data_IF_689340783105
#
_entry.id   IF_689340783105
#
_cell.length_a   1.000
_cell.length_b   1.000
_cell.length_c   1.000
_cell.angle_alpha   90.00
_cell.angle_beta   90.00
_cell.angle_gamma   90.00
#
_symmetry.space_group_name_H-M   'P 1'
#
loop_
_entity.id
_entity.type
_entity.pdbx_description
1 polymer ?
#
# COMPACT_ATOMS: atom_id res chain seq x y z
N UNK A 1 15.54 4.52 32.32
CA UNK A 1 15.87 4.83 30.71
C UNK A 1 15.39 6.02 30.69
N UNK A 2 16.05 7.06 30.52
CA UNK A 2 15.59 8.93 30.68
C UNK A 2 14.73 8.62 29.46
N UNK A 3 13.95 9.49 29.61
CA UNK A 3 12.86 9.85 28.79
C UNK A 3 13.09 10.93 27.90
N UNK A 4 14.11 12.07 28.51
CA UNK A 4 15.15 12.85 27.85
C UNK A 4 15.39 12.70 26.41
N UNK A 5 15.89 11.49 26.22
CA UNK A 5 16.38 11.16 24.37
C UNK A 5 15.76 11.14 23.08
N UNK A 6 14.06 11.67 23.85
CA UNK A 6 13.54 10.80 22.21
C UNK A 6 12.96 12.28 21.67
N UNK A 7 13.14 13.65 22.48
CA UNK A 7 12.81 14.91 21.85
C UNK A 7 14.33 14.98 20.74
N UNK A 8 14.12 14.82 19.38
CA UNK A 8 14.75 15.69 18.47
C UNK A 8 14.39 16.96 18.44
N UNK A 9 15.07 17.92 18.85
CA UNK A 9 14.72 19.11 18.64
C UNK A 9 14.16 19.08 17.65
N UNK A 10 12.90 19.34 17.36
CA UNK A 10 12.07 20.03 16.02
C UNK A 10 11.85 21.05 15.56
N UNK A 11 12.71 22.03 16.55
CA UNK A 11 12.66 23.40 16.09
C UNK A 11 13.74 24.05 15.25
N UNK A 12 14.38 23.54 14.75
CA UNK A 12 15.48 23.81 13.65
C UNK A 12 14.83 24.34 12.90
N UNK A 13 15.45 25.60 11.98
CA UNK A 13 14.66 26.19 10.84
C UNK A 13 15.35 25.24 9.79
N UNK A 14 13.90 25.01 9.06
CA UNK A 14 13.96 23.86 7.80
C UNK A 14 14.47 24.05 6.83
N UNK A 15 14.93 25.19 6.58
CA UNK A 15 15.81 25.23 5.36
C UNK A 15 17.42 24.56 5.62
N UNK A 16 17.76 24.92 7.13
CA UNK A 16 19.10 24.36 8.02
C UNK A 16 19.22 23.07 7.37
N UNK A 17 18.23 22.12 8.22
CA UNK A 17 17.66 20.43 7.80
C UNK A 17 18.06 20.23 6.56
N UNK A 18 17.05 20.77 5.28
CA UNK A 18 17.20 21.00 3.90
C UNK A 18 18.99 20.92 3.34
N UNK A 19 19.33 21.69 3.74
CA UNK A 19 21.26 21.73 4.13
C UNK A 19 22.08 20.91 4.57
N UNK A 20 21.69 20.51 5.91
CA UNK A 20 22.30 19.11 6.22
C UNK A 20 21.56 17.61 5.68
N UNK A 21 20.69 17.80 5.16
CA UNK A 21 19.82 16.37 4.00
C UNK A 21 20.78 16.57 2.65
N UNK A 22 20.80 17.28 2.21
CA UNK A 22 21.28 17.53 0.88
C UNK A 22 23.23 17.00 1.05
N UNK A 23 23.61 17.68 2.11
CA UNK A 23 24.87 17.00 2.66
C UNK A 23 25.37 16.14 3.15
N UNK A 24 24.45 15.83 3.80
CA UNK A 24 24.46 14.07 3.97
C UNK A 24 24.60 13.18 2.56
N UNK A 25 23.19 13.45 2.05
CA UNK A 25 23.39 12.44 0.71
C UNK A 25 24.54 13.04 0.06
N UNK A 26 25.25 13.84 -0.03
CA UNK A 26 26.07 13.96 -1.17
C UNK A 26 27.78 12.89 -0.41
N UNK A 27 27.74 12.43 1.27
CA UNK A 27 28.82 11.01 1.22
C UNK A 27 28.27 10.18 0.22
N UNK A 28 27.17 9.71 -0.02
CA UNK A 28 27.26 8.67 -1.19
C UNK A 28 28.06 8.87 -2.61
N UNK A 29 28.29 7.89 -2.98
CA UNK A 29 28.80 7.85 -4.30
C UNK A 29 27.69 9.15 -5.77
N UNK A 30 26.65 8.04 -5.40
CA UNK A 30 25.74 8.35 -6.31
C UNK A 30 25.40 10.29 -6.01
N UNK A 31 24.87 10.77 -5.10
CA UNK A 31 24.83 11.77 -5.18
C UNK A 31 25.89 12.76 -5.34
N UNK A 32 26.90 12.14 -4.86
CA UNK A 32 28.70 13.20 -5.22
C UNK A 32 28.47 13.79 -6.67
N UNK A 33 28.34 12.67 -7.18
CA UNK A 33 28.13 13.20 -8.73
C UNK A 33 26.84 13.53 -9.20
N UNK A 34 25.60 13.07 -8.67
CA UNK A 34 24.45 13.74 -9.12
C UNK A 34 23.83 15.01 -8.65
N UNK A 35 25.08 15.39 -7.69
CA UNK A 35 24.23 16.86 -7.07
C UNK A 35 25.60 17.73 -7.32
N UNK A 36 26.73 17.49 -8.10
CA UNK A 36 27.68 18.27 -8.43
C UNK A 36 27.30 19.56 -9.33
N UNK A 37 28.50 20.55 -8.58
CA UNK A 37 28.11 21.89 -8.93
C UNK A 37 27.30 22.26 -8.47
N UNK A 38 25.81 21.73 -7.80
CA UNK A 38 24.58 22.71 -7.17
C UNK A 38 24.68 22.83 -5.86
N UNK A 39 23.92 23.97 -5.35
CA UNK A 39 24.12 24.20 -4.37
C UNK A 39 22.80 24.32 -3.40
N UNK A 40 22.73 24.42 -2.24
CA UNK A 40 21.10 24.64 -1.76
C UNK A 40 21.03 25.57 -0.80
N UNK A 41 20.88 26.87 -0.92
CA UNK A 41 20.31 27.41 0.26
C UNK A 41 19.34 27.72 1.10
N UNK A 42 18.27 27.12 0.81
CA UNK A 42 16.76 26.95 1.33
C UNK A 42 16.07 26.26 0.12
N UNK A 43 14.54 26.09 0.67
CA UNK A 43 13.43 25.67 0.61
C UNK A 43 13.50 25.93 -0.85
N UNK A 44 13.24 27.46 -1.51
CA UNK A 44 12.97 28.27 -2.56
C UNK A 44 14.02 27.73 -3.75
N UNK A 45 15.07 26.99 -3.31
CA UNK A 45 16.19 26.60 -4.18
C UNK A 45 16.10 25.11 -4.70
N UNK A 46 15.13 24.14 -4.17
CA UNK A 46 15.06 22.76 -4.11
C UNK A 46 14.95 22.16 -5.59
N UNK A 47 14.04 23.17 -6.57
CA UNK A 47 13.35 23.18 -7.61
C UNK A 47 14.56 22.98 -8.48
N UNK A 48 15.42 23.67 -7.97
CA UNK A 48 16.69 23.74 -9.14
C UNK A 48 17.99 21.88 -9.10
N UNK A 49 17.34 21.62 -7.39
CA UNK A 49 18.28 20.54 -7.83
C UNK A 49 18.04 19.53 -8.77
N UNK A 50 18.65 18.02 -9.11
CA UNK A 50 18.00 17.35 -10.28
C UNK A 50 17.24 16.13 -9.82
N UNK A 51 16.20 15.96 -10.30
CA UNK A 51 15.44 14.36 -9.71
C UNK A 51 16.14 13.56 -9.69
N UNK A 52 16.01 12.52 -8.78
CA UNK A 52 16.34 11.38 -8.42
C UNK A 52 15.04 10.44 -8.96
N UNK A 53 15.77 9.47 -9.81
CA UNK A 53 14.48 8.51 -10.29
C UNK A 53 14.60 7.08 -9.84
N UNK A 54 13.74 6.23 -10.04
CA UNK A 54 13.45 4.98 -9.66
C UNK A 54 15.10 4.12 -10.25
N UNK A 55 15.01 4.38 -12.08
CA UNK A 55 16.32 4.08 -12.01
C UNK A 55 17.60 3.71 -11.32
N UNK A 56 17.54 5.68 -10.92
CA UNK A 56 18.90 5.83 -10.91
C UNK A 56 19.39 4.54 -9.63
N UNK A 57 18.24 5.14 -8.14
CA UNK A 57 18.39 3.59 -7.02
C UNK A 57 18.68 2.35 -7.76
N UNK A 58 18.41 1.88 -8.70
CA UNK A 58 18.31 0.73 -9.35
C UNK A 58 20.03 0.74 -9.79
N UNK A 59 20.77 1.61 -10.76
CA UNK A 59 21.73 1.09 -11.25
C UNK A 59 22.65 1.40 -9.77
N UNK A 60 22.30 2.70 -8.88
CA UNK A 60 23.23 2.57 -7.73
C UNK A 60 23.44 1.25 -7.05
N UNK A 61 22.31 0.41 -7.08
CA UNK A 61 22.16 -1.25 -6.13
C UNK A 61 23.38 -1.81 -5.92
N UNK A 62 24.35 -2.22 -5.09
CA UNK A 62 23.52 -2.22 -3.86
C UNK A 62 23.93 -1.01 -2.96
N UNK A 63 25.29 -0.50 -2.98
CA UNK A 63 25.72 0.41 -2.36
C UNK A 63 25.94 2.17 -2.53
N UNK A 64 25.92 2.79 -3.76
CA UNK A 64 25.74 3.16 -4.32
C UNK A 64 25.23 4.42 -4.02
N UNK A 65 24.25 3.96 -3.07
CA UNK A 65 23.18 5.31 -2.45
C UNK A 65 23.89 5.45 -0.97
N UNK A 66 24.33 4.75 -0.16
CA UNK A 66 24.73 4.78 1.08
C UNK A 66 25.60 6.26 1.10
N UNK A 67 25.26 6.61 2.58
CA UNK A 67 25.98 8.13 3.12
C UNK A 67 26.40 7.18 4.05
N UNK A 68 26.89 6.13 4.34
CA UNK A 68 27.58 5.84 5.82
C UNK A 68 28.10 4.59 5.00
N UNK A 69 29.17 3.70 5.87
CA UNK A 69 29.77 2.52 5.24
C UNK A 69 28.67 1.16 5.95
N UNK A 70 28.64 -0.14 5.33
CA UNK A 70 27.25 -0.57 4.88
C UNK A 70 27.34 -1.00 6.63
N UNK A 71 27.91 -1.79 7.51
CA UNK A 71 28.27 -1.94 8.30
C UNK A 71 27.55 -1.04 10.25
N UNK A 72 26.90 0.48 9.25
CA UNK A 72 26.29 1.08 10.34
C UNK A 72 24.99 1.15 10.13
N UNK A 73 24.78 0.48 8.60
CA UNK A 73 23.05 -0.16 9.02
C UNK A 73 22.35 -0.32 9.64
N UNK A 74 21.54 -0.39 10.17
CA UNK A 74 20.65 -1.73 10.89
C UNK A 74 20.25 -2.59 9.85
N UNK A 75 19.30 -1.92 9.21
CA UNK A 75 18.59 -2.70 8.57
C UNK A 75 18.76 -2.74 7.03
N UNK A 76 18.36 -3.93 6.24
CA UNK A 76 18.90 -4.00 4.74
C UNK A 76 17.15 -4.90 4.03
N UNK A 77 16.92 -4.23 3.15
CA UNK A 77 15.67 -4.75 2.56
C UNK A 77 15.81 -4.17 0.95
N UNK A 78 15.07 -5.13 0.18
CA UNK A 78 14.87 -4.75 -1.15
C UNK A 78 13.56 -4.61 -1.69
N UNK A 79 13.50 -3.97 -2.65
CA UNK A 79 12.01 -3.94 -3.21
C UNK A 79 11.86 -5.27 -3.99
N UNK A 80 10.03 -5.01 -4.63
CA UNK A 80 9.73 -6.88 -4.96
C UNK A 80 10.03 -7.25 -6.16
N UNK A 81 10.66 -5.62 -6.97
CA UNK A 81 11.21 -6.38 -8.26
C UNK A 81 10.12 -6.94 -9.28
N UNK A 82 8.97 -6.51 -8.98
CA UNK A 82 7.96 -6.63 -10.53
C UNK A 82 8.11 -5.58 -11.44
N UNK A 83 8.92 -4.69 -11.62
CA UNK A 83 8.87 -3.73 -12.34
C UNK A 83 10.51 -3.65 -13.01
N UNK A 84 11.20 -4.98 -12.76
CA UNK A 84 12.56 -5.10 -13.20
C UNK A 84 13.77 -5.50 -11.99
N UNK A 85 15.00 -5.26 -11.84
CA UNK A 85 15.60 -5.62 -10.48
C UNK A 85 15.39 -4.97 -9.63
N UNK A 86 15.69 -5.76 -8.50
CA UNK A 86 15.31 -5.28 -7.11
C UNK A 86 16.31 -4.23 -6.71
N UNK A 87 15.62 -3.60 -5.92
CA UNK A 87 16.19 -2.00 -5.31
C UNK A 87 16.76 -2.20 -3.64
N UNK A 88 17.91 -2.25 -3.96
CA UNK A 88 18.42 -2.31 -2.28
C UNK A 88 17.98 -1.00 -1.27
N UNK A 89 17.37 -1.38 -0.41
CA UNK A 89 17.08 -0.50 0.24
C UNK A 89 18.11 -0.31 1.73
N UNK A 90 18.15 0.40 2.31
CA UNK A 90 19.50 0.45 3.44
C UNK A 90 18.87 1.55 4.63
N UNK A 91 18.53 1.15 6.18
CA UNK A 91 17.95 2.35 6.90
C UNK A 91 18.74 2.20 8.01
N UNK A 92 18.75 2.76 9.38
CA UNK A 92 19.26 3.01 10.49
C UNK A 92 18.55 3.28 11.53
N UNK A 93 18.82 2.60 12.68
CA UNK A 93 18.33 2.77 13.84
C UNK A 93 17.77 4.31 14.14
N UNK A 94 18.33 4.74 13.64
CA UNK A 94 17.44 6.36 14.75
C UNK A 94 16.35 7.07 13.48
N UNK A 95 16.77 6.37 12.11
CA UNK A 95 15.61 6.63 10.96
C UNK A 95 14.38 5.80 11.91
N UNK A 96 14.35 4.97 11.76
CA UNK A 96 13.29 3.53 12.61
C UNK A 96 12.87 4.26 13.61
N UNK A 97 13.77 5.09 15.00
CA UNK A 97 13.37 5.60 15.49
C UNK A 97 12.80 7.10 15.87
N UNK A 98 13.11 7.56 15.21
CA UNK A 98 12.22 8.85 14.38
C UNK A 98 10.51 9.16 13.67
N UNK A 99 10.41 8.10 12.55
CA UNK A 99 9.58 7.94 11.88
C UNK A 99 8.21 6.67 13.56
N UNK A 100 8.93 6.14 14.16
CA UNK A 100 7.99 5.40 15.30
C UNK A 100 7.87 6.52 16.26
N UNK A 101 8.40 7.24 16.96
CA UNK A 101 7.90 8.37 17.61
C UNK A 101 7.00 9.48 16.68
N UNK A 102 7.10 9.50 15.59
CA UNK A 102 5.66 10.25 14.50
C UNK A 102 4.63 9.16 14.84
N UNK A 103 4.63 7.90 14.64
CA UNK A 103 3.04 7.27 14.56
C UNK A 103 2.42 7.05 15.98
N UNK A 104 3.68 6.69 16.88
CA UNK A 104 3.27 7.10 18.16
C UNK A 104 2.75 8.09 18.80
N UNK A 105 3.22 9.35 18.31
CA UNK A 105 2.47 10.58 18.73
C UNK A 105 1.56 10.68 18.09
N UNK A 106 1.04 10.22 16.36
CA UNK A 106 -0.25 10.14 15.92
C UNK A 106 -1.27 9.37 16.41
N UNK A 107 -1.01 8.10 17.01
CA UNK A 107 -1.76 7.15 16.93
C UNK A 107 -1.73 6.84 18.60
N UNK A 108 -2.25 8.00 19.39
CA UNK A 108 -2.64 7.60 20.63
C UNK A 108 -3.30 6.29 21.00
N UNK A 109 -3.84 5.15 20.46
CA UNK A 109 -4.49 4.18 20.95
C UNK A 109 -3.66 3.34 20.44
N UNK A 110 -1.60 3.26 20.58
CA UNK A 110 -0.77 2.78 20.75
C UNK A 110 -0.31 3.18 21.89
N UNK A 111 -0.63 2.31 23.26
CA UNK A 111 -0.85 2.31 24.46
C UNK A 111 0.26 1.53 25.37
N UNK A 112 0.51 0.95 26.56
CA UNK A 112 0.69 -0.08 27.24
C UNK A 112 -0.23 -1.04 27.18
N UNK A 113 -1.45 -1.49 26.94
CA UNK A 113 -2.39 -1.90 26.78
C UNK A 113 -2.54 -2.72 25.23
N UNK A 114 -1.81 -2.05 24.36
CA UNK A 114 -1.83 -2.43 23.19
C UNK A 114 -0.84 -3.75 22.75
N UNK A 115 -1.77 -5.03 22.14
CA UNK A 115 -1.14 -6.05 21.76
C UNK A 115 -1.86 -5.93 19.92
N UNK A 116 -0.35 -5.80 19.25
CA UNK A 116 -0.72 -5.49 17.60
C UNK A 116 -0.02 -6.58 17.26
N UNK A 117 -0.75 -7.13 16.32
CA UNK A 117 -0.60 -8.15 15.05
C UNK A 117 -0.51 -7.69 14.20
N UNK A 118 0.80 -7.69 14.04
CA UNK A 118 1.74 -7.11 12.70
C UNK A 118 2.05 -7.99 11.37
N UNK A 119 1.01 -7.71 10.42
CA UNK A 119 0.62 -8.37 9.43
C UNK A 119 1.56 -7.96 8.38
N UNK A 120 1.83 -7.09 8.40
CA UNK A 120 3.17 -6.20 7.02
C UNK A 120 4.05 -7.32 6.85
N UNK A 121 4.56 -7.24 6.07
CA UNK A 121 5.78 -8.13 5.29
C UNK A 121 6.73 -7.88 6.27
N UNK A 122 7.34 -9.09 6.36
CA UNK A 122 8.63 -9.09 7.77
C UNK A 122 9.95 -8.43 7.11
N UNK A 123 10.08 -8.50 5.54
CA UNK A 123 11.41 -7.66 5.10
C UNK A 123 10.88 -6.64 4.14
N UNK A 124 9.95 -5.77 4.89
CA UNK A 124 9.64 -4.35 4.76
C UNK A 124 9.85 -3.66 5.65
N UNK A 125 10.53 -2.66 5.70
CA UNK A 125 10.66 -1.44 6.89
C UNK A 125 10.17 -1.16 7.75
N UNK A 126 8.65 -0.76 7.05
CA UNK A 126 7.30 -0.72 8.05
C UNK A 126 6.70 -1.29 8.94
N UNK A 127 7.51 -2.68 9.07
CA UNK A 127 7.56 -3.60 10.09
C UNK A 127 8.30 -3.38 11.38
N UNK A 128 9.43 -2.54 11.01
CA UNK A 128 10.56 -2.10 12.64
C UNK A 128 9.89 -1.21 12.91
N UNK A 129 9.49 0.13 12.07
CA UNK A 129 8.74 1.15 11.94
C UNK A 129 7.63 0.92 13.23
N UNK A 130 6.79 -0.11 13.45
CA UNK A 130 5.82 -0.21 14.12
C UNK A 130 6.86 -1.36 15.28
N UNK A 131 7.30 -2.07 15.24
CA UNK A 131 8.35 -2.39 16.66
C UNK A 131 9.02 -1.53 16.97
N UNK A 132 9.58 -0.55 16.46
CA UNK A 132 9.71 0.45 17.49
C UNK A 132 8.64 1.75 18.09
N UNK A 133 8.03 1.46 17.32
CA UNK A 133 6.54 2.17 17.58
C UNK A 133 6.08 1.44 19.12
N UNK A 134 5.94 0.55 19.35
CA UNK A 134 5.46 -0.47 20.18
C UNK A 134 6.05 -0.76 21.21
N UNK A 135 7.47 -0.45 21.18
CA UNK A 135 8.43 -0.25 22.23
C UNK A 135 8.57 1.31 22.96
N UNK A 136 7.76 2.05 21.87
CA UNK A 136 7.85 3.06 22.61
C UNK A 136 6.61 3.21 23.54
N UNK A 137 5.56 3.10 23.01
CA UNK A 137 4.13 2.24 23.81
C UNK A 137 4.36 1.50 25.34
N UNK A 138 5.73 0.72 25.52
CA UNK A 138 5.31 -0.45 26.06
C UNK A 138 4.32 -1.89 25.87
N UNK A 139 3.93 -1.93 24.86
CA UNK A 139 3.06 -2.30 23.87
C UNK A 139 3.62 -4.02 23.78
N UNK A 140 2.79 -5.10 23.85
CA UNK A 140 3.35 -6.08 22.61
C UNK A 140 3.04 -6.19 21.52
N UNK A 141 4.18 -6.43 20.55
CA UNK A 141 4.33 -7.10 19.44
C UNK A 141 3.88 -8.52 19.15
N UNK A 142 3.75 -8.69 18.15
CA UNK A 142 3.22 -10.29 17.45
C UNK A 142 3.37 -10.04 15.82
N UNK A 143 4.78 -10.33 15.88
CA UNK A 143 5.42 -10.17 14.29
C UNK A 143 5.24 -11.14 13.86
N UNK A 144 3.67 -11.43 13.08
CA UNK A 144 3.05 -12.37 12.05
C UNK A 144 3.34 -12.76 10.61
N UNK A 145 3.80 -11.33 10.20
CA UNK A 145 4.01 -11.13 8.82
C UNK A 145 3.11 -11.44 8.00
N UNK A 146 2.53 -11.33 6.38
CA UNK A 146 1.62 -11.30 6.21
C UNK A 146 1.80 -12.73 5.17
N UNK A 147 2.77 -13.07 4.87
CA UNK A 147 3.17 -14.19 3.85
C UNK A 147 3.85 -15.29 4.48
N UNK A 148 3.67 -15.45 6.12
CA UNK A 148 4.70 -16.35 6.74
C UNK A 148 4.00 -17.56 6.63
N UNK A 149 4.65 -18.42 7.02
CA UNK A 149 3.92 -19.86 6.90
C UNK A 149 3.54 -20.33 8.17
N UNK A 150 4.17 -19.67 9.33
CA UNK A 150 4.04 -19.37 10.38
C UNK A 150 2.96 -19.74 10.72
N UNK A 151 2.01 -17.98 10.28
CA UNK A 151 1.04 -17.47 10.68
C UNK A 151 0.12 -17.50 9.73
N UNK A 152 -0.31 -18.19 9.09
CA UNK A 152 -1.50 -18.37 7.81
C UNK A 152 -2.96 -17.91 8.36
N UNK A 153 -3.54 -16.98 7.46
CA UNK A 153 -5.05 -16.49 8.03
C UNK A 153 -5.85 -17.20 9.04
N UNK A 154 -5.94 -18.42 8.95
CA UNK A 154 -6.66 -19.31 10.05
C UNK A 154 -5.94 -18.99 11.65
N UNK A 155 -4.70 -19.02 11.65
CA UNK A 155 -4.14 -18.88 12.95
C UNK A 155 -4.12 -17.26 13.08
N UNK A 156 -4.18 -16.65 12.33
CA UNK A 156 -4.19 -14.68 12.15
C UNK A 156 -5.62 -14.89 13.04
N UNK A 157 -6.87 -15.46 12.72
CA UNK A 157 -8.15 -14.96 13.43
C UNK A 157 -7.86 -15.96 15.30
N UNK A 158 -7.16 -16.90 14.91
CA UNK A 158 -7.23 -17.66 16.23
C UNK A 158 -6.43 -17.01 17.08
N UNK A 159 -5.01 -16.25 16.99
CA UNK A 159 -4.46 -15.49 17.67
C UNK A 159 -5.66 -14.47 18.17
N UNK A 160 -6.39 -13.06 17.26
CA UNK A 160 -7.33 -12.56 16.97
C UNK A 160 -8.36 -12.44 18.39
N UNK A 161 -8.86 -14.12 18.41
CA UNK A 161 -9.53 -14.57 19.42
C UNK A 161 -9.22 -14.80 21.26
N UNK A 162 -7.71 -15.59 20.73
CA UNK A 162 -7.35 -16.30 22.10
C UNK A 162 -6.37 -15.35 23.23
N UNK A 163 -5.86 -14.58 22.19
CA UNK A 163 -4.93 -13.46 23.06
C UNK A 163 -5.52 -12.23 23.17
N UNK A 164 -6.74 -11.66 22.73
CA UNK A 164 -7.22 -10.52 22.76
C UNK A 164 -6.26 -9.24 21.87
N UNK A 165 -6.14 -9.86 21.06
CA UNK A 165 -5.44 -8.91 19.86
C UNK A 165 -6.29 -7.42 19.86
N UNK A 166 -5.76 -6.31 20.52
CA UNK A 166 -6.17 -4.88 20.21
C UNK A 166 -5.93 -3.73 19.04
N UNK A 167 -5.07 -4.29 17.89
CA UNK A 167 -4.82 -3.55 16.96
C UNK A 167 -3.90 -4.74 15.97
N UNK A 168 -4.12 -4.24 14.74
CA UNK A 168 -4.01 -4.93 13.36
C UNK A 168 -3.10 -3.78 12.37
N UNK A 169 -1.89 -4.57 12.03
CA UNK A 169 -1.35 -3.85 10.65
C UNK A 169 -1.01 -4.88 9.49
N UNK A 170 -1.91 -4.22 8.47
CA UNK A 170 -1.30 -4.82 7.37
C UNK A 170 -1.39 -4.37 6.24
N UNK A 171 -1.85 -4.89 4.84
CA UNK A 171 -1.85 -4.58 3.70
C UNK A 171 -3.65 -4.36 3.62
N UNK A 172 -4.47 -3.55 3.06
CA UNK A 172 -5.50 -2.81 2.93
C UNK A 172 -6.91 -3.74 2.78
N UNK A 173 -6.36 -4.75 1.89
CA UNK A 173 -7.25 -5.95 1.61
C UNK A 173 -7.13 -7.29 2.65
N UNK A 174 -6.43 -7.34 3.67
CA UNK A 174 -5.97 -8.64 4.52
C UNK A 174 -7.20 -7.99 5.94
N UNK A 175 -7.84 -7.00 6.34
CA UNK A 175 -8.89 -7.38 6.88
C UNK A 175 -9.96 -7.95 6.48
N UNK A 176 -10.45 -7.64 5.18
CA UNK A 176 -11.36 -8.11 4.55
C UNK A 176 -11.17 -9.72 3.98
N UNK A 177 -10.55 -10.21 4.23
CA UNK A 177 -10.48 -11.02 3.87
C UNK A 177 -10.08 -11.97 5.38
N UNK A 178 -9.87 -11.47 6.18
CA UNK A 178 -9.90 -12.27 7.53
C UNK A 178 -11.20 -12.25 7.95
N UNK A 179 -12.18 -10.99 7.28
CA UNK A 179 -13.70 -11.01 8.13
C UNK A 179 -14.62 -11.93 7.42
N UNK A 180 -14.18 -12.37 5.88
CA UNK A 180 -14.71 -13.11 5.10
C UNK A 180 -14.30 -15.02 5.16
N UNK A 181 -12.82 -14.97 5.54
CA UNK A 181 -12.49 -16.47 6.62
C UNK A 181 -13.38 -16.90 7.65
N UNK A 182 -13.59 -15.62 8.71
CA UNK A 182 -14.24 -15.89 10.13
C UNK A 182 -15.89 -16.01 9.72
N UNK A 183 -16.58 -15.69 8.61
CA UNK A 183 -17.80 -15.58 8.11
C UNK A 183 -17.30 -17.05 7.45
N UNK A 184 -16.84 -18.11 6.52
CA UNK A 184 -16.94 -19.28 6.04
C UNK A 184 -16.54 -19.99 6.88
N UNK A 185 -15.48 -19.97 8.32
CA UNK A 185 -15.72 -20.57 9.09
C UNK A 185 -17.20 -21.10 10.28
N UNK A 186 -17.78 -20.05 9.76
CA UNK A 186 -18.85 -19.85 10.66
C UNK A 186 -18.59 -19.23 12.07
N UNK A 187 -18.33 -18.17 12.21
CA UNK A 187 -17.86 -17.80 13.33
C UNK A 187 -18.56 -16.27 13.43
N UNK A 188 -19.06 -15.35 14.46
CA UNK A 188 -19.53 -14.43 14.03
C UNK A 188 -18.22 -13.09 14.45
N UNK A 189 -18.50 -12.78 12.88
CA UNK A 189 -17.22 -11.60 13.17
C UNK A 189 -17.04 -10.33 14.21
N UNK A 190 -18.05 -9.77 14.44
CA UNK A 190 -18.57 -9.06 15.69
C UNK A 190 -18.04 -9.44 16.78
N UNK A 191 -17.92 -10.77 17.25
CA UNK A 191 -17.39 -11.38 18.53
C UNK A 191 -15.98 -11.64 18.38
N UNK A 192 -15.38 -12.49 17.32
CA UNK A 192 -14.11 -12.79 17.01
C UNK A 192 -13.42 -11.28 16.64
N UNK A 193 -13.67 -10.49 16.54
CA UNK A 193 -12.73 -9.31 16.62
C UNK A 193 -13.00 -7.77 17.46
N UNK A 194 -14.10 -8.11 18.38
CA UNK A 194 -14.75 -7.19 19.60
C UNK A 194 -13.35 -6.70 20.46
N UNK A 195 -11.95 -7.70 20.13
CA UNK A 195 -11.09 -6.47 20.95
C UNK A 195 -10.21 -5.46 20.22
N UNK A 196 -10.42 -5.59 18.88
CA UNK A 196 -9.67 -4.99 18.02
C UNK A 196 -10.02 -3.45 17.85
N UNK A 197 -9.33 -2.11 18.55
CA UNK A 197 -9.93 -0.78 18.70
C UNK A 197 -9.40 -0.40 17.29
N UNK A 198 -8.34 -0.73 16.65
CA UNK A 198 -7.57 -0.14 15.43
C UNK A 198 -6.68 -0.89 14.61
N UNK A 199 -7.05 -0.76 13.42
CA UNK A 199 -6.18 -1.32 11.84
C UNK A 199 -5.57 -0.41 11.20
N UNK A 200 -4.62 -0.57 11.25
CA UNK A 200 -3.40 0.13 10.22
C UNK A 200 -3.12 -0.79 9.01
N UNK A 201 -3.95 0.19 7.80
CA UNK A 201 -3.59 -0.17 6.46
C UNK A 201 -2.39 0.56 5.54
N UNK A 202 -1.72 -0.31 5.15
CA UNK A 202 -0.99 0.63 3.88
C UNK A 202 0.24 -0.37 3.21
N UNK A 203 0.89 0.40 2.34
CA UNK A 203 1.31 -0.94 1.44
C UNK A 203 0.66 -0.70 -0.41
N UNK A 204 -0.54 -0.18 0.33
CA UNK A 204 -1.77 -0.56 -1.09
C UNK A 204 -2.43 0.87 -1.37
N UNK A 205 -3.10 1.03 -2.09
CA UNK A 205 -4.20 2.86 -2.29
C UNK A 205 -5.49 2.43 -0.98
N UNK A 206 -5.35 3.07 -0.62
CA UNK A 206 -6.73 2.65 0.59
C UNK A 206 -8.36 3.73 0.17
N UNK A 207 -8.91 3.25 -0.63
CA UNK A 207 -10.07 3.90 -1.18
C UNK A 207 -10.86 4.52 0.15
N UNK A 208 -11.89 5.20 -0.06
CA UNK A 208 -12.55 5.71 0.83
C UNK A 208 -14.31 4.64 1.16
N UNK A 209 -14.40 4.34 0.38
CA UNK A 209 -15.15 2.91 0.44
C UNK A 209 -14.71 1.64 1.33
N UNK A 210 -13.37 1.57 0.62
CA UNK A 210 -12.92 0.18 1.44
C UNK A 210 -12.41 0.23 2.75
N UNK A 211 -12.11 1.66 3.13
CA UNK A 211 -11.59 2.21 4.80
C UNK A 211 -13.11 2.14 5.56
N UNK A 212 -14.19 2.66 4.76
CA UNK A 212 -15.72 2.44 5.90
C UNK A 212 -15.91 1.20 5.73
N UNK A 213 -15.52 0.27 4.72
CA UNK A 213 -15.81 -1.29 4.74
C UNK A 213 -15.25 -1.79 5.94
N UNK A 214 -13.90 -1.72 5.88
CA UNK A 214 -12.90 -2.08 7.44
C UNK A 214 -13.71 -1.78 8.46
N UNK A 215 -14.40 -0.58 8.77
CA UNK A 215 -14.48 0.20 9.92
C UNK A 215 -16.06 -0.46 10.08
N UNK A 216 -16.96 -0.30 9.25
CA UNK A 216 -17.86 -0.84 9.57
C UNK A 216 -17.74 -2.60 9.89
N UNK A 217 -17.27 -3.12 9.58
CA UNK A 217 -17.20 -4.93 9.86
C UNK A 217 -15.92 -5.16 10.88
N UNK A 218 -15.23 -4.16 11.30
CA UNK A 218 -14.41 -4.64 12.43
C UNK A 218 -14.86 -3.63 13.41
N UNK A 219 -16.16 -2.83 13.71
CA UNK A 219 -16.03 -1.78 14.70
C UNK A 219 -14.74 -1.46 15.17
N UNK A 220 -13.76 -0.94 14.14
CA UNK A 220 -12.30 0.01 14.59
C UNK A 220 -12.17 0.92 13.63
N UNK A 221 -11.01 1.55 14.35
CA UNK A 221 -10.85 2.84 13.90
C UNK A 221 -9.87 2.46 12.65
N UNK A 222 -9.57 2.66 11.39
CA UNK A 222 -8.61 2.55 10.53
C UNK A 222 -7.93 3.82 10.70
N UNK A 223 -6.48 3.38 10.36
CA UNK A 223 -5.49 4.32 10.28
C UNK A 223 -4.40 3.92 9.21
N UNK A 224 -4.41 5.06 7.89
CA UNK A 224 -3.78 4.81 6.54
C UNK A 224 -2.07 4.70 7.35
N UNK A 225 -1.19 4.04 6.55
CA UNK A 225 0.09 4.68 6.66
C UNK A 225 0.26 4.14 5.11
N UNK A 226 1.03 5.26 4.90
CA UNK A 226 1.15 6.15 3.94
C UNK A 226 2.96 5.53 3.78
N UNK A 227 3.67 4.93 2.40
CA UNK A 227 5.42 4.77 2.71
C UNK A 227 5.52 3.90 1.10
N UNK A 228 6.62 3.50 1.00
CA UNK A 228 7.61 2.67 0.61
C UNK A 228 9.11 2.04 1.07
N UNK A 229 9.25 1.06 0.27
CA UNK A 229 10.61 0.44 0.70
C UNK A 229 11.79 1.68 1.03
N UNK A 230 11.64 2.48 0.03
CA UNK A 230 12.22 3.73 -0.54
C UNK A 230 12.59 4.56 0.78
N UNK A 231 11.68 5.22 0.88
CA UNK A 231 11.31 6.51 1.47
C UNK A 231 10.60 5.96 3.03
N UNK A 232 10.37 4.78 3.16
CA UNK A 232 10.16 4.55 4.24
C UNK A 232 8.47 5.15 4.96
N UNK A 233 8.32 5.46 5.57
CA UNK A 233 6.88 6.27 6.64
C UNK A 233 7.03 7.72 6.07
N UNK A 234 6.10 8.23 4.98
CA UNK A 234 5.62 9.10 4.28
C UNK A 234 4.36 10.14 5.22
N UNK A 235 3.77 9.21 5.15
CA UNK A 235 2.02 9.81 5.94
C UNK A 235 1.56 8.63 6.92
N UNK A 236 0.88 9.44 7.86
CA UNK A 236 0.02 8.64 8.75
C UNK A 236 -1.12 9.47 8.59
N UNK A 237 -2.52 8.88 9.29
CA UNK A 237 -3.60 8.89 9.17
C UNK A 237 -3.92 9.57 10.54
N UNK A 238 -4.91 10.81 10.33
CA UNK A 238 -5.68 11.22 11.78
C UNK A 238 -6.66 10.73 12.42
N UNK A 239 -6.89 10.85 13.44
CA UNK A 239 -8.13 10.57 13.72
C UNK A 239 -9.72 11.00 13.43
N UNK A 240 -9.34 11.95 11.79
CA UNK A 240 -10.46 12.16 11.13
C UNK A 240 -10.56 11.53 9.74
N UNK A 241 -9.58 10.51 9.73
CA UNK A 241 -9.41 9.70 8.66
C UNK A 241 -8.60 9.86 7.49
N UNK A 242 -8.23 11.33 8.04
CA UNK A 242 -7.59 11.85 6.64
C UNK A 242 -5.94 11.21 6.71
N UNK A 243 -5.32 11.26 5.93
CA UNK A 243 -3.78 10.94 5.62
C UNK A 243 -3.28 12.25 5.64
N UNK A 244 -2.43 12.46 6.73
CA UNK A 244 -1.05 13.61 6.98
C UNK A 244 0.07 13.17 6.45
N UNK A 245 0.97 14.11 5.78
CA UNK A 245 2.45 13.93 5.38
C UNK A 245 3.16 14.37 6.39
N UNK A 246 3.97 13.45 6.65
CA UNK A 246 5.21 13.40 7.87
C UNK A 246 5.96 14.91 7.51
N UNK A 247 5.67 16.25 7.66
CA UNK A 247 6.67 17.29 7.14
C UNK A 247 7.94 17.12 8.29
N UNK A 248 7.88 16.45 9.47
CA UNK A 248 9.11 16.24 10.43
C UNK A 248 10.28 15.37 9.50
N UNK A 249 9.89 14.59 8.73
CA UNK A 249 10.81 13.02 8.15
C UNK A 249 11.01 13.82 6.93
N UNK A 250 9.92 14.63 6.19
CA UNK A 250 10.13 14.89 4.65
C UNK A 250 10.20 15.92 4.00
N UNK A 251 10.63 16.53 3.69
CA UNK A 251 10.16 17.47 2.16
C UNK A 251 9.54 16.92 1.27
N UNK A 252 8.40 17.73 0.61
CA UNK A 252 7.69 17.23 -0.10
C UNK A 252 7.15 17.91 -0.95
N UNK A 253 7.40 17.80 -2.52
CA UNK A 253 7.04 18.68 -3.97
C UNK A 253 5.60 17.68 -4.41
N UNK A 254 4.83 18.44 -5.14
CA UNK A 254 3.97 17.88 -6.08
C UNK A 254 4.04 18.18 -7.41
N UNK A 255 4.73 17.37 -8.34
CA UNK A 255 4.99 17.89 -9.54
C UNK A 255 4.37 17.27 -10.59
N UNK A 256 3.86 17.98 -11.52
CA UNK A 256 3.34 17.50 -13.14
C UNK A 256 4.16 16.24 -13.58
N UNK A 257 3.34 15.17 -14.06
CA UNK A 257 4.21 14.11 -14.41
C UNK A 257 4.66 14.19 -15.59
N UNK A 258 4.71 15.33 -16.57
CA UNK A 258 5.49 15.79 -18.18
C UNK A 258 6.17 16.69 -17.80
N UNK A 259 6.01 17.85 -17.15
CA UNK A 259 6.77 18.63 -17.07
C UNK A 259 7.93 18.75 -16.12
N UNK A 260 7.58 18.35 -14.80
CA UNK A 260 7.89 18.73 -13.29
C UNK A 260 8.57 19.45 -12.81
N UNK A 261 7.16 20.08 -13.33
CA UNK A 261 6.68 21.83 -12.45
C UNK A 261 5.90 21.54 -11.37
N UNK A 262 6.36 22.60 -10.02
CA UNK A 262 5.09 22.36 -9.00
C UNK A 262 3.40 22.22 -9.79
N UNK A 263 2.71 21.36 -9.05
CA UNK A 263 1.46 21.49 -9.62
C UNK A 263 0.35 22.62 -9.34
N UNK A 264 -0.73 23.39 -9.48
CA UNK A 264 -1.74 23.99 -8.83
C UNK A 264 -2.37 23.67 -7.37
N UNK A 265 -2.27 24.15 -6.20
CA UNK A 265 -3.05 23.96 -5.53
C UNK A 265 -4.30 22.78 -5.50
N UNK A 266 -4.28 21.68 -4.53
CA UNK A 266 -5.44 21.06 -5.12
C UNK A 266 -6.14 19.84 -6.28
N UNK A 267 -4.19 20.43 -7.44
CA UNK A 267 -4.88 19.25 -8.69
C UNK A 267 -3.48 18.10 -8.43
N UNK A 268 -3.95 16.94 -8.96
CA UNK A 268 -3.10 16.05 -8.86
C UNK A 268 -1.67 16.22 -9.14
N UNK A 269 -0.36 15.59 -9.14
CA UNK A 269 1.13 15.41 -9.23
C UNK A 269 1.56 14.37 -8.51
N UNK A 270 2.83 14.08 -9.10
CA UNK A 270 3.70 12.86 -8.75
C UNK A 270 4.43 13.23 -7.43
N UNK A 271 3.94 12.79 -6.40
CA UNK A 271 4.58 12.98 -4.90
C UNK A 271 6.68 12.88 -5.16
N UNK A 272 7.22 13.90 -4.88
CA UNK A 272 8.82 13.95 -4.79
C UNK A 272 9.10 14.22 -3.21
N UNK A 273 10.17 13.27 -3.40
CA UNK A 273 10.74 13.46 -1.05
C UNK A 273 12.00 14.12 -1.37
N UNK A 274 12.09 14.78 -0.25
CA UNK A 274 13.03 14.88 0.13
C UNK A 274 13.58 14.76 1.62
N UNK A 275 14.28 13.48 1.90
CA UNK A 275 14.51 13.34 3.73
C UNK A 275 15.48 14.07 4.33
N UNK A 276 14.95 14.43 5.17
CA UNK A 276 15.37 14.93 6.35
C UNK A 276 15.81 14.15 7.78
N UNK A 277 15.52 13.02 7.36
CA UNK A 277 15.57 12.27 8.84
C UNK A 277 16.69 10.85 8.25
N UNK A 278 16.75 10.72 7.03
CA UNK A 278 17.38 9.41 6.37
C UNK A 278 19.44 9.82 6.78
N UNK A 279 20.02 8.63 7.37
CA UNK A 279 20.67 9.13 7.73
C UNK A 279 21.96 7.89 6.54
N UNK A 280 21.25 6.67 6.75
CA UNK A 280 21.96 5.80 5.58
C UNK A 280 22.08 5.54 4.07
N UNK A 281 20.80 6.25 3.94
CA UNK A 281 19.92 6.18 2.31
C UNK A 281 19.56 7.15 1.88
N UNK A 282 20.18 8.48 2.03
CA UNK A 282 19.31 9.81 2.04
C UNK A 282 18.82 9.81 0.29
N UNK A 283 17.38 10.41 1.01
CA UNK A 283 17.06 10.81 -0.57
C UNK A 283 16.90 12.07 -1.18
N UNK A 284 16.88 12.68 -1.85
CA UNK A 284 16.90 14.25 -2.45
C UNK A 284 16.18 14.32 -3.75
N UNK A 285 15.08 15.16 -3.80
CA UNK A 285 14.42 14.88 -5.02
C UNK A 285 13.66 14.01 -5.39
N UNK A 286 13.82 12.41 -4.73
CA UNK A 286 13.36 11.40 -4.94
C UNK A 286 11.50 11.29 -5.62
N UNK A 287 11.51 10.92 -7.08
CA UNK A 287 10.42 11.24 -7.58
C UNK A 287 9.55 9.75 -7.48
N UNK A 288 9.11 9.69 -6.42
CA UNK A 288 8.46 8.24 -6.24
C UNK A 288 7.40 7.22 -7.38
N UNK A 289 7.04 8.43 -8.32
CA UNK A 289 6.18 7.85 -9.40
C UNK A 289 4.28 7.38 -8.32
N UNK A 290 4.34 8.14 -7.72
CA UNK A 290 3.01 7.98 -6.29
C UNK A 290 2.39 9.34 -7.03
N UNK A 291 1.00 8.97 -6.83
CA UNK A 291 0.24 10.30 -7.74
C UNK A 291 -0.54 10.63 -6.57
N UNK A 292 -0.33 11.56 -6.18
CA UNK A 292 -1.36 12.35 -5.11
C UNK A 292 -2.21 13.43 -5.42
N UNK A 293 -2.77 14.02 -4.28
CA UNK A 293 -3.38 15.36 -4.37
C UNK A 293 -3.16 15.85 -2.91
N UNK A 294 -2.59 16.98 -3.07
CA UNK A 294 -3.28 18.08 -1.56
C UNK A 294 -4.20 18.73 -1.24
N UNK A 295 -4.91 18.42 0.00
CA UNK A 295 -6.39 19.27 0.08
C UNK A 295 -5.67 20.58 0.43
N UNK A 296 -6.18 21.47 -0.20
CA UNK A 296 -5.85 23.05 -0.36
C UNK A 296 -5.94 23.44 1.08
N UNK A 297 -7.15 23.23 1.96
CA UNK A 297 -7.75 23.20 3.43
C UNK A 297 -6.98 22.35 4.52
N UNK A 298 -6.65 22.92 5.28
CA UNK A 298 -6.17 22.39 6.62
C UNK A 298 -7.56 21.42 7.21
N UNK A 299 -7.60 20.01 7.68
CA UNK A 299 -7.83 18.72 8.50
C UNK A 299 -8.71 19.42 9.92
N UNK A 300 -8.55 20.27 10.41
CA UNK A 300 -8.72 20.77 11.60
C UNK A 300 -8.52 19.66 12.58
N UNK A 301 -7.64 18.87 12.60
CA UNK A 301 -7.15 17.72 13.44
C UNK A 301 -6.21 18.00 14.35
N UNK A 302 -5.30 19.04 14.08
CA UNK A 302 -4.29 19.43 15.15
C UNK A 302 -3.14 19.50 14.61
N UNK A 303 -2.82 18.49 13.40
CA UNK A 303 -1.53 17.55 12.89
C UNK A 303 -1.48 18.75 11.90
N UNK A 304 -0.12 19.22 11.38
CA UNK A 304 0.51 20.19 10.76
C UNK A 304 0.97 19.89 9.28
N UNK A 305 0.79 18.82 9.29
CA UNK A 305 1.17 17.86 7.72
C UNK A 305 -0.05 18.16 6.78
N UNK A 306 0.23 18.34 5.36
CA UNK A 306 -0.23 19.05 4.45
C UNK A 306 -1.03 17.50 4.49
N UNK A 307 -2.39 17.85 4.45
CA UNK A 307 -3.54 16.49 4.02
C UNK A 307 -3.29 15.75 2.41
N UNK A 308 -3.24 14.64 2.53
CA UNK A 308 -2.77 14.37 0.96
C UNK A 308 -3.85 13.00 0.77
N UNK A 309 -3.94 12.94 -0.72
CA UNK A 309 -5.22 12.07 -1.20
C UNK A 309 -4.17 10.95 -2.22
N UNK A 310 -4.02 9.72 -1.79
CA UNK A 310 -3.06 9.03 -2.65
C UNK A 310 -3.93 8.06 -3.99
N UNK A 311 -3.92 8.88 -5.07
CA UNK A 311 -4.57 8.03 -6.48
C UNK A 311 -3.76 6.77 -6.98
N UNK A 312 -2.70 6.35 -6.53
CA UNK A 312 -2.10 4.83 -7.15
C UNK A 312 -0.77 5.76 -7.39
N UNK A 313 -0.15 5.00 -8.43
CA UNK A 313 0.74 5.28 -9.59
C UNK A 313 0.64 5.76 -10.34
N UNK A 314 1.28 6.48 -10.85
CA UNK A 314 1.17 7.21 -12.26
C UNK A 314 0.77 6.06 -13.34
N UNK A 315 1.77 5.07 -13.32
CA UNK A 315 1.82 3.92 -14.21
C UNK A 315 0.91 2.78 -13.94
N UNK A 316 -0.01 3.20 -12.98
CA UNK A 316 -1.41 2.04 -12.93
C UNK A 316 -2.46 2.98 -13.27
N UNK A 317 -2.43 4.07 -14.04
CA UNK A 317 -3.52 4.92 -14.90
C UNK A 317 -4.13 4.29 -15.81
N UNK A 318 -4.97 4.18 -15.93
CA UNK A 318 -6.12 3.42 -16.25
C UNK A 318 -6.81 4.50 -17.65
N UNK A 319 -6.24 3.76 -18.74
CA UNK A 319 -6.60 5.08 -19.81
C UNK A 319 -6.98 3.64 -20.67
N UNK A 320 -8.79 3.58 -21.22
CA UNK A 320 -9.59 3.34 -22.27
C UNK A 320 -10.56 3.96 -23.28
N UNK A 321 -10.31 3.74 -24.47
CA UNK A 321 -10.19 5.09 -25.26
C UNK A 321 -10.01 6.70 -25.37
N UNK A 322 -11.50 7.51 -24.76
CA UNK A 322 -10.77 9.01 -24.22
C UNK A 322 -11.06 8.93 -22.65
N UNK A 323 -11.47 8.19 -21.98
CA UNK A 323 -11.46 8.04 -20.92
C UNK A 323 -9.92 7.88 -19.61
N UNK A 324 -10.07 8.33 -18.65
CA UNK A 324 -8.92 8.06 -17.83
C UNK A 324 -9.53 7.99 -16.19
N UNK A 325 -8.83 7.36 -15.32
CA UNK A 325 -9.16 7.20 -14.81
C UNK A 325 -8.10 6.30 -13.45
N UNK A 326 -7.99 7.01 -12.06
CA UNK A 326 -6.77 6.63 -11.44
C UNK A 326 -6.94 5.11 -10.23
N UNK A 327 -6.21 4.67 -9.94
CA UNK A 327 -6.77 3.51 -9.48
C UNK A 327 -7.43 3.30 -8.52
N UNK A 328 -7.22 4.96 -7.41
CA UNK A 328 -8.13 5.11 -6.64
C UNK A 328 -9.51 4.83 -6.55
N UNK A 329 -9.81 6.16 -7.91
CA UNK A 329 -11.43 6.76 -8.39
C UNK A 329 -11.36 4.93 -8.66
N UNK A 330 -11.06 3.92 -9.32
CA UNK A 330 -11.80 2.28 -9.97
C UNK A 330 -11.65 1.52 -8.62
N UNK A 331 -11.09 1.96 -7.48
CA UNK A 331 -11.62 0.79 -6.61
C UNK A 331 -12.31 1.18 -6.11
N UNK A 332 -12.53 2.47 -5.54
CA UNK A 332 -13.41 3.21 -4.88
C UNK A 332 -15.17 2.99 -5.11
N UNK A 333 -15.24 2.84 -6.33
CA UNK A 333 -16.36 2.82 -7.56
C UNK A 333 -16.66 1.48 -7.00
N UNK A 334 -15.70 0.27 -7.09
CA UNK A 334 -15.95 -1.12 -7.33
C UNK A 334 -16.35 -1.07 -6.15
N UNK A 335 -15.89 -1.41 -4.94
CA UNK A 335 -16.17 -1.30 -3.99
C UNK A 335 -17.36 -0.59 -3.27
N UNK A 336 -18.18 0.21 -3.62
CA UNK A 336 -19.18 1.41 -3.48
C UNK A 336 -19.95 0.39 -4.11
N UNK A 337 -19.77 -0.49 -5.13
CA UNK A 337 -20.60 -1.50 -5.82
C UNK A 337 -20.75 -2.20 -5.25
N UNK A 338 -20.05 -2.67 -4.85
CA UNK A 338 -19.75 -4.59 -4.30
C UNK A 338 -20.40 -4.67 -3.13
N UNK A 339 -20.10 -3.53 -1.82
CA UNK A 339 -21.09 -2.79 -1.12
C UNK A 339 -22.67 -2.97 -1.08
N UNK A 340 -22.92 -2.26 -2.01
CA UNK A 340 -24.53 -2.53 -2.60
C UNK A 340 -25.22 -3.95 -2.85
N UNK A 341 -24.02 -4.99 -3.19
CA UNK A 341 -24.48 -6.53 -2.84
C UNK A 341 -24.38 -7.14 -1.92
N UNK A 342 -23.99 -6.41 -0.80
CA UNK A 342 -23.56 -7.20 0.32
C UNK A 342 -21.85 -8.34 0.08
N UNK A 343 -21.45 -7.81 -0.50
CA UNK A 343 -20.39 -8.32 -0.61
C UNK A 343 -19.33 -7.26 -0.48
N UNK A 344 -17.56 -7.62 -0.64
CA UNK A 344 -16.60 -7.29 -0.62
C UNK A 344 -15.22 -7.87 -1.13
N UNK A 345 -15.39 -9.00 -2.26
CA UNK A 345 -14.85 -9.87 -2.93
C UNK A 345 -15.56 -10.02 -4.57
N UNK A 346 -14.06 -8.92 -4.84
CA UNK A 346 -14.31 -9.03 -6.44
C UNK A 346 -13.73 -8.95 -6.99
N UNK A 347 -13.34 -8.72 -8.63
CA UNK A 347 -11.60 -8.83 -9.45
C UNK A 347 -11.94 -8.06 -9.90
N UNK A 348 -10.96 -7.39 -10.92
CA UNK A 348 -11.00 -6.22 -11.72
C UNK A 348 -10.23 -6.78 -12.92
N UNK A 349 -10.38 -6.58 -14.25
CA UNK A 349 -9.89 -7.40 -15.24
C UNK A 349 -9.12 -5.88 -16.29
N UNK A 350 -8.33 -5.39 -16.78
CA UNK A 350 -7.93 -4.24 -17.21
C UNK A 350 -7.97 -4.56 -18.67
N UNK A 351 -8.88 -4.13 -19.70
CA UNK A 351 -9.10 -5.20 -21.18
C UNK A 351 -8.66 -3.55 -21.94
N UNK A 352 -8.37 -4.22 -23.31
CA UNK A 352 -8.61 -2.76 -24.07
C UNK A 352 -9.24 -1.72 -24.67
N UNK A 353 -10.36 -2.21 -24.25
CA UNK A 353 -11.64 -1.75 -24.53
C UNK A 353 -12.84 -1.34 -23.42
N UNK A 354 -12.20 -2.19 -22.32
CA UNK A 354 -13.02 -2.33 -21.27
C UNK A 354 -12.78 -2.67 -19.80
N UNK A 355 -13.14 -2.05 -19.12
CA UNK A 355 -12.86 -3.04 -17.58
C UNK A 355 -14.35 -3.78 -16.91
N UNK A 356 -13.19 -5.44 -16.77
CA UNK A 356 -14.11 -6.02 -16.40
C UNK A 356 -14.16 -6.14 -14.64
N UNK A 357 -15.79 -6.13 -14.24
CA UNK A 357 -15.57 -6.32 -12.96
C UNK A 357 -16.21 -7.36 -12.38
N UNK A 358 -15.55 -8.32 -11.83
CA UNK A 358 -15.85 -9.91 -11.72
C UNK A 358 -16.66 -9.64 -10.20
N UNK A 359 -17.70 -9.96 -9.83
CA UNK A 359 -18.12 -9.93 -8.14
C UNK A 359 -18.43 -10.85 -7.66
N UNK A 360 -18.25 -11.54 -6.61
CA UNK A 360 -19.01 -12.98 -5.92
C UNK A 360 -20.10 -12.37 -5.34
N UNK A 361 -21.07 -13.21 -5.47
CA UNK A 361 -22.35 -12.47 -5.00
C UNK A 361 -22.93 -14.12 -4.83
N UNK A 362 -23.88 -13.73 -3.36
CA UNK A 362 -24.55 -15.06 -3.07
C UNK A 362 -25.33 -16.29 -3.73
N UNK A 363 -26.17 -15.63 -5.05
CA UNK A 363 -27.05 -15.70 -6.58
C UNK A 363 -26.94 -14.84 -7.58
N UNK A 364 -25.78 -15.19 -8.20
CA UNK A 364 -25.55 -14.40 -9.71
C UNK A 364 -26.54 -14.50 -10.38
N UNK A 365 -27.51 -15.17 -10.56
CA UNK A 365 -28.45 -15.25 -11.83
C UNK A 365 -29.58 -14.07 -11.43
N UNK A 366 -29.90 -13.42 -9.89
CA UNK A 366 -30.75 -12.45 -9.70
C UNK A 366 -30.77 -10.70 -9.11
N UNK A 367 -29.69 -11.15 -9.38
CA UNK A 367 -28.71 -9.91 -8.38
C UNK A 367 -28.27 -8.93 -9.68
N UNK A 368 -28.44 -9.10 -11.15
CA UNK A 368 -28.01 -8.04 -12.62
C UNK A 368 -28.80 -6.54 -11.89
N UNK A 369 -28.13 -5.33 -11.69
CA UNK A 369 -28.88 -4.15 -11.90
C UNK A 369 -28.17 -3.66 -13.08
N UNK A 370 -29.13 -3.17 -14.18
CA UNK A 370 -28.24 -2.43 -15.47
C UNK A 370 -28.19 -1.09 -15.09
N UNK A 371 -29.11 -0.45 -14.02
CA UNK A 371 -28.99 1.01 -13.80
C UNK A 371 -27.82 1.17 -13.16
N UNK A 372 -27.12 0.05 -11.44
CA UNK A 372 -26.74 0.44 -10.85
C UNK A 372 -25.26 -0.14 -11.80
N UNK A 373 -25.25 -0.76 -12.24
CA UNK A 373 -24.26 -0.70 -13.44
C UNK A 373 -23.46 0.32 -14.03
N UNK A 374 -24.68 0.58 -15.05
CA UNK A 374 -24.60 2.19 -15.39
C UNK A 374 -23.60 3.49 -14.85
N UNK A 375 -24.39 3.59 -13.44
CA UNK A 375 -23.86 4.10 -12.68
C UNK A 375 -22.30 3.98 -12.40
N UNK A 376 -22.07 2.92 -12.01
CA UNK A 376 -19.90 2.09 -11.99
C UNK A 376 -19.76 2.97 -12.73
N UNK A 377 -20.00 2.71 -14.15
CA UNK A 377 -18.65 2.89 -15.34
C UNK A 377 -19.09 4.41 -15.37
N UNK A 378 -20.36 5.45 -15.49
CA UNK A 378 -20.24 6.67 -14.97
C UNK A 378 -19.22 7.44 -13.97
N UNK A 379 -19.50 6.94 -12.60
CA UNK A 379 -18.24 7.24 -12.01
C UNK A 379 -17.37 6.86 -12.31
N UNK A 380 -16.91 5.88 -12.48
CA UNK A 380 -15.37 5.27 -12.95
C UNK A 380 -14.83 6.43 -14.24
N UNK A 381 -15.77 6.84 -15.17
CA UNK A 381 -15.78 7.80 -16.45
C UNK A 381 -14.68 6.62 -17.90
N UNK A 382 -14.71 5.35 -17.56
CA UNK A 382 -14.60 4.50 -18.80
C UNK A 382 -15.98 3.32 -18.69
N UNK A 383 -15.95 2.35 -19.56
CA UNK A 383 -16.41 1.90 -20.26
C UNK A 383 -16.54 0.18 -18.98
N UNK A 384 -17.64 -0.47 -18.78
CA UNK A 384 -17.39 -1.18 -17.39
C UNK A 384 -18.05 -2.00 -17.94
N UNK A 385 -17.72 -3.39 -17.84
CA UNK A 385 -18.36 -4.48 -18.14
C UNK A 385 -18.71 -5.32 -16.38
N UNK A 386 -19.80 -5.94 -15.68
CA UNK A 386 -20.24 -6.21 -14.84
C UNK A 386 -20.34 -8.24 -14.61
N UNK A 387 -20.01 -9.24 -14.61
CA UNK A 387 -20.28 -10.16 -14.30
C UNK A 387 -20.37 -10.85 -12.69
N UNK A 388 -21.16 -11.33 -12.14
CA UNK A 388 -21.64 -11.78 -11.67
C UNK A 388 -21.27 -13.62 -11.31
N UNK A 389 -20.26 -13.97 -10.12
CA UNK A 389 -19.71 -15.53 -10.17
C UNK A 389 -20.44 -16.03 -8.64
N UNK A 390 -20.60 -16.63 -8.70
CA UNK A 390 -21.01 -17.57 -7.24
C UNK A 390 -19.98 -17.89 -6.46
N UNK A 391 -20.21 -18.40 -4.89
CA UNK A 391 -19.13 -18.13 -3.79
C UNK A 391 -18.01 -19.08 -4.17
N UNK A 392 -17.01 -19.29 -4.11
CA UNK A 392 -16.07 -19.32 -4.38
C UNK A 392 -15.07 -19.22 -5.63
N UNK A 393 -15.70 -18.68 -6.88
CA UNK A 393 -15.40 -18.72 -8.01
C UNK A 393 -14.68 -17.44 -8.47
N UNK A 394 -14.72 -15.93 -7.14
CA UNK A 394 -13.71 -15.10 -7.55
C UNK A 394 -12.42 -15.37 -6.95
N UNK A 395 -12.48 -15.64 -5.66
CA UNK A 395 -11.51 -15.93 -4.52
C UNK A 395 -11.43 -17.23 -4.12
N UNK A 396 -10.67 -18.37 -4.41
CA UNK A 396 -10.31 -19.65 -3.73
C UNK A 396 -10.13 -19.53 -2.44
N UNK A 397 -10.74 -19.16 -1.65
CA UNK A 397 -10.50 -19.29 -0.22
C UNK A 397 -9.36 -20.89 0.29
N UNK A 398 -9.97 -21.40 0.22
CA UNK A 398 -9.01 -22.73 0.20
C UNK A 398 -7.35 -22.78 0.12
N UNK A 399 -7.31 -22.16 -1.27
CA UNK A 399 -6.15 -22.18 -1.90
C UNK A 399 -5.13 -20.51 -1.43
N UNK A 400 -6.32 -19.57 -0.77
CA UNK A 400 -6.02 -18.12 -0.02
C UNK A 400 -5.43 -18.66 1.57
N UNK A 401 -6.20 -19.47 2.31
CA UNK A 401 -5.84 -19.61 3.40
C UNK A 401 -4.56 -20.46 3.94
N UNK A 402 -4.90 -21.67 3.20
CA UNK A 402 -4.07 -22.84 3.29
C UNK A 402 -2.35 -22.93 2.26
N UNK A 403 -2.49 -21.70 1.14
CA UNK A 403 -1.39 -22.21 0.19
C UNK A 403 -0.31 -20.86 0.76
N UNK A 404 1.03 -21.35 -0.48
CA UNK A 404 1.91 -20.06 -0.42
C UNK A 404 0.89 -18.97 -0.66
N UNK A 405 1.21 -17.83 -0.85
CA UNK A 405 0.80 -16.09 -0.72
C UNK A 405 1.45 -15.37 -1.73
N UNK A 406 1.08 -14.94 -2.38
CA UNK A 406 1.85 -14.04 -3.25
C UNK A 406 1.95 -12.20 -2.37
N UNK A 407 2.87 -11.87 -2.19
CA UNK A 407 2.99 -10.47 -1.38
C UNK A 407 2.27 -9.49 -1.43
N UNK A 408 1.69 -9.32 -2.33
CA UNK A 408 0.74 -8.01 -2.27
C UNK A 408 -0.41 -8.92 -2.99
N UNK A 409 -1.42 -9.21 -3.09
CA UNK A 409 -2.66 -9.99 -3.70
C UNK A 409 -2.87 -7.92 -4.10
N UNK A 410 -3.51 -8.38 -4.79
CA UNK A 410 -4.58 -7.05 -5.87
C UNK A 410 -5.53 -7.75 -6.41
N UNK A 411 -6.36 -6.89 -6.66
CA UNK A 411 -7.48 -7.32 -6.85
C UNK A 411 -8.06 -6.35 -8.56
N UNK A 412 -6.60 -6.61 -8.91
CA UNK A 412 -6.90 -5.69 -10.14
C UNK A 412 -6.02 -6.27 -11.32
N UNK A 413 -6.19 -6.63 -12.42
CA UNK A 413 -5.02 -7.32 -13.29
C UNK A 413 -5.00 -6.52 -14.47
N UNK A 414 -4.21 -6.01 -15.26
CA UNK A 414 -3.87 -5.45 -16.72
C UNK A 414 -3.73 -6.35 -17.61
N UNK A 415 -4.40 -6.00 -18.88
CA UNK A 415 -4.15 -7.72 -19.61
C UNK A 415 -4.33 -6.60 -21.29
N UNK A 416 -3.96 -5.44 -20.84
CA UNK A 416 -4.16 -4.50 -22.15
C UNK A 416 -2.89 -4.96 -22.91
N UNK A 417 -1.46 -5.46 -22.45
CA UNK A 417 -0.30 -5.63 -22.81
C UNK A 417 -0.22 -7.12 -23.66
N UNK A 418 0.61 -7.94 -23.66
CA UNK A 418 1.49 -8.91 -24.51
C UNK A 418 2.31 -9.46 -23.08
N UNK A 419 2.79 -8.69 -22.17
CA UNK A 419 3.82 -8.42 -21.33
C UNK A 419 2.47 -8.88 -19.78
N UNK A 420 2.00 -9.85 -19.03
CA UNK A 420 1.74 -10.14 -18.00
C UNK A 420 2.33 -9.52 -17.08
N UNK A 421 1.55 -8.35 -16.40
CA UNK A 421 1.77 -7.76 -15.05
C UNK A 421 1.90 -7.72 -14.13
N UNK A 422 1.33 -9.04 -13.71
CA UNK A 422 0.56 -9.96 -12.42
C UNK A 422 1.07 -10.97 -12.60
N UNK A 423 1.63 -11.81 -11.54
CA UNK A 423 1.92 -13.12 -11.40
C UNK A 423 0.37 -13.35 -11.28
N UNK A 424 0.00 -14.70 -11.86
CA UNK A 424 -1.81 -14.91 -11.06
C UNK A 424 -1.59 -15.81 -10.29
N UNK A 425 -2.60 -15.87 -9.41
CA UNK A 425 -2.55 -17.20 -8.33
C UNK A 425 -1.85 -18.10 -8.56
N UNK A 426 -1.90 -18.60 -9.32
CA UNK A 426 -1.27 -19.93 -10.88
C UNK A 426 0.30 -20.30 -11.13
N UNK A 427 1.25 -19.18 -11.44
CA UNK A 427 2.00 -19.04 -11.53
C UNK A 427 2.99 -18.88 -10.49
N UNK A 428 2.34 -18.53 -9.23
CA UNK A 428 3.39 -18.26 -8.30
C UNK A 428 3.11 -19.70 -7.24
N UNK A 429 2.03 -20.77 -7.71
CA UNK A 429 1.55 -22.14 -7.53
C UNK A 429 2.38 -23.43 -8.28
N UNK A 430 2.97 -22.77 -9.18
CA UNK A 430 3.51 -23.76 -10.39
C UNK A 430 4.82 -23.92 -9.96
N UNK A 431 5.70 -22.50 -9.72
CA UNK A 431 7.16 -22.79 -9.23
C UNK A 431 7.35 -23.63 -7.68
N UNK A 432 6.40 -23.97 -6.69
CA UNK A 432 6.72 -24.65 -5.90
C UNK A 432 6.51 -26.01 -5.78
N UNK A 433 7.55 -26.68 -6.02
CA UNK A 433 7.23 -28.45 -5.84
C UNK A 433 6.76 -28.88 -4.51
N UNK A 434 6.03 -29.01 -3.94
CA UNK A 434 5.68 -29.28 -2.55
C UNK A 434 4.37 -29.24 -2.12
N UNK A 435 3.78 -29.51 -3.62
CA UNK A 435 2.11 -29.24 -3.30
C UNK A 435 0.76 -30.56 -3.34
N UNK A 436 0.37 -30.76 -2.86
CA UNK A 436 -0.36 -31.85 -2.75
C UNK A 436 -1.23 -31.51 -4.46
N UNK A 437 -0.88 -32.50 -4.72
CA UNK A 437 -1.45 -33.17 -6.54
C UNK A 437 -3.33 -32.99 -6.55
N UNK A 438 -3.82 -32.87 -4.94
CA UNK A 438 -5.54 -32.57 -5.33
C UNK A 438 -5.56 -31.40 -5.79
N UNK A 439 -5.00 -30.48 -4.93
CA UNK A 439 -5.21 -28.77 -4.71
C UNK A 439 -4.61 -28.11 -6.52
N UNK A 440 -3.73 -28.55 -6.66
CA UNK A 440 -2.92 -28.77 -7.90
C UNK A 440 -4.11 -28.98 -9.19
N UNK A 441 -4.39 -30.23 -9.18
CA UNK A 441 -5.52 -30.93 -10.56
C UNK A 441 -7.08 -30.47 -9.82
N UNK A 442 -7.40 -29.51 -8.77
CA UNK A 442 -8.45 -28.62 -8.66
C UNK A 442 -7.92 -27.54 -9.25
N UNK A 443 -7.16 -26.83 -9.48
CA UNK A 443 -6.80 -25.51 -9.41
C UNK A 443 -6.23 -25.53 -11.31
N UNK A 444 -6.15 -26.58 -11.59
CA UNK A 444 -5.90 -26.52 -12.88
C UNK A 444 -7.02 -27.28 -13.60
N UNK A 445 -8.00 -27.31 -12.96
CA UNK A 445 -9.37 -27.54 -13.49
C UNK A 445 -10.22 -26.43 -13.55
N UNK A 446 -10.02 -26.11 -12.90
CA UNK A 446 -10.40 -24.30 -12.79
C UNK A 446 -10.36 -23.50 -14.04
N UNK A 447 -8.64 -23.78 -13.97
CA UNK A 447 -8.08 -22.91 -15.05
C UNK A 447 -8.63 -23.00 -16.79
N UNK A 448 -8.73 -24.21 -16.86
CA UNK A 448 -9.48 -25.28 -18.03
C UNK A 448 -10.88 -24.27 -17.97
N UNK A 449 -11.80 -24.41 -17.01
CA UNK A 449 -12.99 -23.61 -16.95
C UNK A 449 -12.84 -22.37 -17.11
N UNK A 450 -12.31 -21.72 -16.72
CA UNK A 450 -11.95 -19.94 -16.68
C UNK A 450 -11.40 -19.54 -18.27
N UNK A 451 -10.34 -20.39 -18.57
CA UNK A 451 -9.40 -20.90 -19.70
C UNK A 451 -11.15 -20.99 -20.89
N UNK A 452 -12.23 -21.77 -21.31
CA UNK A 452 -13.30 -22.06 -21.66
C UNK A 452 -13.86 -20.78 -21.65
N UNK A 453 -14.46 -20.13 -20.49
CA UNK A 453 -15.31 -19.16 -20.01
C UNK A 453 -14.59 -17.59 -21.03
N UNK A 454 -13.18 -17.54 -20.85
CA UNK A 454 -12.10 -16.67 -21.13
C UNK A 454 -12.65 -16.97 -22.89
N UNK A 455 -12.41 -17.91 -23.53
CA UNK A 455 -12.45 -18.16 -24.76
C UNK A 455 -13.93 -17.87 -25.80
N UNK A 456 -15.61 -18.22 -24.64
CA UNK A 456 -16.15 -17.74 -24.95
C UNK A 456 -16.72 -16.05 -24.88
N UNK A 457 -16.31 -15.34 -23.86
CA UNK A 457 -15.67 -14.26 -23.86
C UNK A 457 -15.33 -12.96 -25.30
N UNK A 458 -14.09 -13.66 -25.39
CA UNK A 458 -12.74 -13.21 -26.61
C UNK A 458 -13.54 -13.44 -27.97
N UNK A 459 -14.84 -14.52 -27.67
CA UNK A 459 -15.62 -15.13 -29.43
C UNK A 459 -16.69 -13.47 -29.10
N UNK A 460 -17.12 -13.27 -28.18
CA UNK A 460 -18.24 -12.07 -28.30
C UNK A 460 -17.42 -10.58 -28.44
N UNK A 461 -16.41 -10.02 -27.88
CA UNK A 461 -15.62 -9.46 -28.66
C UNK A 461 -15.26 -9.15 -29.70
N UNK A 462 -15.20 -10.12 -30.22
CA UNK A 462 -15.11 -10.40 -31.87
C UNK A 462 -16.64 -10.19 -32.93
N UNK A 463 -17.28 -10.04 -31.93
CA UNK A 463 -18.81 -9.85 -32.96
C UNK A 463 -19.25 -8.29 -32.22
N UNK A 464 -18.69 -7.74 -31.86
CA UNK A 464 -18.80 -6.34 -31.49
C UNK A 464 -17.99 -5.33 -32.32
#
# INVERSE_FOLDING_TARGET
MDRSDTAVALGSDRDQRLREAVARARRSDFYRRHLDGFVLTGRADLHRLPLTFKHHLREATPFGMLAVPPHRAWHYHETSGTTGEPISTWCGLSELRSMAAVVHRLVPELSEDTILLNRFPLFAPVSFVFEEALRLAGACHIAAGTMSWDVPFDRAVDFIRRLGVTAIASLPLEPILLHDLAVDQGLDPRQTFASVRVVFCGGAVLPPALRRAIEHDWQARVVEIYGSNETMLMGVGCPRGRLHLCSDLLETEVLDPQTHQPVAAGAAGVMTVTSLVHEVMPLVRYYTGDLVRIAPEPCGCGHAGPVADVLGRIDDVIEIGAGRATHADVLDAAYTFADRLGTRIFFMLIRPRTLHLLVEVEHPESVADPIAERRLAEQIGLPVVVEYLGHNEVLDRSALYRGPKIYKPSVVSDWRGSARKTITIMEALLEWPKYDWRTVLHLARRQVRNARRRSRIVKEDKKV
#
